data_IF_142093851262
#
_entry.id   IF_142093851262
#
_cell.length_a   1.000
_cell.length_b   1.000
_cell.length_c   1.000
_cell.angle_alpha   90.00
_cell.angle_beta   90.00
_cell.angle_gamma   90.00
#
_symmetry.space_group_name_H-M   'P 1'
#
loop_
_entity.id
_entity.type
_entity.pdbx_description
1 polymer ?
#
# COMPACT_ATOMS: atom_id res chain seq x y z
N UNK A 1 5.79 -23.32 4.13
CA UNK A 1 5.43 -21.72 4.35
C UNK A 1 6.56 -20.75 4.79
N UNK A 2 7.46 -21.41 5.79
CA UNK A 2 8.64 -20.14 6.32
C UNK A 2 9.21 -19.66 5.18
N UNK A 3 9.35 -20.02 4.15
CA UNK A 3 10.31 -19.09 3.18
C UNK A 3 9.64 -17.72 2.97
N UNK A 4 7.98 -18.08 2.57
CA UNK A 4 6.98 -16.90 2.02
C UNK A 4 6.94 -15.85 3.01
N UNK A 5 7.08 -16.04 4.26
CA UNK A 5 6.90 -15.38 5.26
C UNK A 5 8.12 -14.82 5.37
N UNK A 6 9.42 -15.51 5.28
CA UNK A 6 10.73 -14.76 5.18
C UNK A 6 10.84 -13.62 4.33
N UNK A 7 10.42 -14.06 3.38
CA UNK A 7 10.41 -13.09 2.08
C UNK A 7 9.82 -11.99 2.17
N UNK A 8 8.63 -12.06 2.51
CA UNK A 8 7.66 -11.13 2.90
C UNK A 8 8.16 -10.09 4.54
N UNK A 9 8.37 -11.02 5.44
CA UNK A 9 9.36 -9.94 6.52
C UNK A 9 10.51 -8.62 5.65
N UNK A 10 11.32 -9.43 4.84
CA UNK A 10 12.10 -8.58 4.24
C UNK A 10 11.65 -7.37 3.14
N UNK A 11 10.72 -7.94 2.58
CA UNK A 11 9.86 -6.57 1.79
C UNK A 11 9.39 -6.12 2.67
N UNK A 12 8.80 -6.37 4.12
CA UNK A 12 8.02 -5.55 5.33
C UNK A 12 9.31 -4.38 4.93
N UNK A 13 10.21 -5.05 5.87
CA UNK A 13 11.51 -3.99 6.44
C UNK A 13 11.65 -3.05 4.99
N UNK A 14 11.68 -3.66 4.17
CA UNK A 14 12.04 -2.23 3.05
C UNK A 14 11.21 -1.49 2.91
N UNK A 15 10.13 -2.11 2.82
CA UNK A 15 8.44 -0.96 2.92
C UNK A 15 8.33 0.18 3.92
N UNK A 16 8.99 -0.23 4.92
CA UNK A 16 9.49 0.51 5.96
C UNK A 16 10.59 1.70 6.23
N UNK A 17 11.65 1.12 5.20
CA UNK A 17 12.57 1.93 5.03
C UNK A 17 12.63 3.46 4.27
N UNK A 18 11.34 2.76 3.19
CA UNK A 18 10.88 3.90 1.94
C UNK A 18 10.07 4.93 3.32
N UNK A 19 9.06 4.17 4.11
CA UNK A 19 8.69 5.14 5.35
C UNK A 19 9.26 5.92 6.09
N UNK A 20 10.72 5.59 6.43
CA UNK A 20 11.54 6.10 7.17
C UNK A 20 12.02 7.58 6.88
N UNK A 21 12.11 7.02 5.32
CA UNK A 21 12.97 8.45 4.37
C UNK A 21 11.86 9.74 4.41
N UNK A 22 10.36 8.72 4.07
CA UNK A 22 9.34 10.12 3.69
C UNK A 22 9.57 10.52 4.77
N UNK A 23 9.91 10.75 6.40
CA UNK A 23 10.14 11.44 7.17
C UNK A 23 11.20 12.54 7.36
N UNK A 24 12.23 11.93 6.66
CA UNK A 24 13.22 12.18 6.74
C UNK A 24 13.91 13.50 5.48
N UNK A 25 12.93 13.37 4.41
CA UNK A 25 12.86 14.11 3.33
C UNK A 25 11.65 14.72 3.03
N UNK A 26 11.59 15.84 3.66
CA UNK A 26 9.75 16.28 3.67
C UNK A 26 9.25 16.81 1.99
N UNK A 27 10.40 16.67 1.45
CA UNK A 27 9.67 17.60 -0.09
C UNK A 27 9.29 16.41 -1.20
N UNK A 28 9.56 15.01 -0.58
CA UNK A 28 8.92 13.97 -1.68
C UNK A 28 8.14 12.67 -1.11
N UNK A 29 7.64 13.07 0.04
CA UNK A 29 6.80 12.46 0.81
C UNK A 29 5.77 11.53 0.16
N UNK A 30 5.08 11.74 -1.06
CA UNK A 30 4.61 10.89 -1.42
C UNK A 30 4.93 9.94 -2.74
N UNK A 31 6.46 10.48 -3.51
CA UNK A 31 7.07 9.45 -4.22
C UNK A 31 7.45 8.27 -2.93
N UNK A 32 7.63 8.39 -2.22
CA UNK A 32 8.07 7.82 -0.93
C UNK A 32 6.74 6.76 -1.15
N UNK A 33 5.98 7.24 -0.10
CA UNK A 33 4.39 6.18 -0.03
C UNK A 33 4.45 5.58 -1.40
N UNK A 34 4.26 6.27 -2.40
CA UNK A 34 4.27 5.74 -3.85
C UNK A 34 5.25 4.09 -4.20
N UNK A 35 6.63 4.42 -3.95
CA UNK A 35 7.21 3.41 -4.27
C UNK A 35 6.74 2.53 -2.93
N UNK A 36 6.54 2.69 -1.53
CA UNK A 36 6.02 1.68 -0.42
C UNK A 36 4.85 0.80 -1.38
N UNK A 37 4.01 1.86 -1.81
CA UNK A 37 2.96 0.90 -2.43
C UNK A 37 3.15 -0.23 -3.36
N UNK A 38 4.19 0.05 -4.25
CA UNK A 38 4.66 -0.87 -5.25
C UNK A 38 4.83 -2.50 -4.71
N UNK A 39 5.71 -2.23 -3.61
CA UNK A 39 5.88 -3.26 -2.34
C UNK A 39 4.76 -3.79 -2.22
N UNK A 40 3.82 -3.39 -1.49
CA UNK A 40 2.46 -3.77 -1.26
C UNK A 40 2.00 -4.81 -2.39
N UNK A 41 1.75 -4.11 -3.71
CA UNK A 41 0.93 -4.54 -5.06
C UNK A 41 2.15 -6.28 -5.23
N UNK A 42 3.71 -5.60 -5.10
CA UNK A 42 4.34 -6.63 -5.69
C UNK A 42 3.93 -8.11 -4.77
N UNK A 43 4.12 -8.06 -3.53
CA UNK A 43 3.33 -9.08 -2.36
C UNK A 43 2.25 -9.80 -2.80
N UNK A 44 0.97 -8.76 -3.48
CA UNK A 44 -0.22 -9.53 -3.38
C UNK A 44 0.21 -10.66 -4.86
N UNK A 45 0.92 -9.82 -5.65
CA UNK A 45 0.92 -10.44 -6.85
C UNK A 45 1.44 -11.80 -7.14
N UNK A 46 3.03 -11.70 -6.38
CA UNK A 46 3.70 -12.93 -6.14
C UNK A 46 3.44 -13.93 -4.84
N UNK A 47 2.28 -13.69 -4.29
CA UNK A 47 1.88 -14.35 -3.19
C UNK A 47 0.43 -14.49 -2.97
N UNK A 48 0.07 -13.83 -3.58
CA UNK A 48 -1.58 -14.26 -3.72
C UNK A 48 -2.49 -12.85 -2.70
N UNK A 49 -4.05 -12.71 -2.86
CA UNK A 49 -4.65 -12.05 -1.74
C UNK A 49 -4.34 -12.10 -0.50
N UNK A 50 -4.52 -13.67 -0.13
CA UNK A 50 -4.31 -13.76 1.47
C UNK A 50 -3.21 -13.30 1.85
N UNK A 51 -2.17 -13.24 1.61
CA UNK A 51 -0.66 -12.52 2.01
C UNK A 51 -0.67 -11.25 1.83
N UNK A 52 -0.84 -10.75 0.71
CA UNK A 52 -0.96 -9.20 0.47
C UNK A 52 -1.89 -8.51 1.77
N UNK A 53 -2.80 -8.92 1.97
CA UNK A 53 -4.08 -8.68 3.28
C UNK A 53 -3.22 -8.73 4.60
N UNK A 54 -2.28 -9.75 4.86
CA UNK A 54 -1.81 -9.62 6.01
C UNK A 54 0.18 -9.02 6.15
N UNK A 55 0.20 -8.67 5.07
CA UNK A 55 1.37 -7.53 4.51
C UNK A 55 0.66 -6.22 4.81
N UNK A 56 -0.04 -6.02 4.30
CA UNK A 56 -1.07 -4.66 4.54
C UNK A 56 -1.35 -4.38 6.38
N UNK A 57 -2.19 -5.36 6.89
CA UNK A 57 -1.95 -5.06 7.72
C UNK A 57 -1.15 -4.86 8.91
N UNK A 58 0.17 -5.49 8.56
CA UNK A 58 1.56 -5.49 9.05
C UNK A 58 2.11 -4.24 8.87
N UNK A 59 2.10 -4.06 7.60
CA UNK A 59 2.78 -2.52 7.41
C UNK A 59 2.40 -1.34 7.61
N UNK A 60 1.17 -1.19 8.22
CA UNK A 60 -0.42 -0.53 8.64
C UNK A 60 0.14 0.02 9.88
N UNK A 61 0.20 -1.69 10.70
CA UNK A 61 0.90 -1.19 12.04
C UNK A 61 2.00 -0.71 12.34
N UNK A 62 2.98 -1.05 11.54
CA UNK A 62 4.57 -0.72 11.85
C UNK A 62 4.66 0.54 11.35
N UNK A 63 3.89 0.93 10.15
CA UNK A 63 4.13 2.41 9.93
C UNK A 63 2.97 3.78 10.80
N UNK A 64 2.57 3.03 11.73
CA UNK A 64 2.02 3.86 12.84
C UNK A 64 2.96 4.59 13.85
N UNK A 65 3.97 3.59 13.94
CA UNK A 65 4.77 3.84 14.93
C UNK A 65 6.12 4.74 14.11
N UNK A 66 6.80 4.57 12.70
CA UNK A 66 7.49 5.05 12.46
C UNK A 66 7.03 6.99 11.56
N UNK A 67 5.72 6.66 11.02
CA UNK A 67 5.52 7.91 10.44
C UNK A 67 4.73 9.07 11.55
N UNK A 68 5.48 10.05 12.10
CA UNK A 68 5.39 10.76 12.79
C UNK A 68 4.10 11.65 12.94
N UNK A 69 4.37 11.70 11.80
CA UNK A 69 2.48 13.03 11.02
C UNK A 69 1.50 12.19 10.84
N UNK A 70 0.45 11.54 11.48
CA UNK A 70 -0.66 11.07 11.72
C UNK A 70 -1.69 11.24 10.22
N UNK A 71 -1.65 12.53 9.35
CA UNK A 71 -2.07 12.29 8.53
C UNK A 71 -1.67 11.90 7.49
N UNK A 72 -0.28 11.60 7.80
CA UNK A 72 0.67 11.15 6.05
C UNK A 72 0.44 9.64 6.58
N UNK A 73 0.31 9.05 7.83
CA UNK A 73 0.02 7.91 8.19
C UNK A 73 -1.60 7.33 7.41
N UNK A 74 -2.44 7.99 7.69
CA UNK A 74 -3.87 8.18 7.09
C UNK A 74 -3.48 7.70 5.99
N UNK A 75 -2.70 8.71 5.30
CA UNK A 75 -2.90 8.71 3.55
C UNK A 75 -2.02 7.68 3.03
N UNK A 76 -1.01 7.03 3.76
CA UNK A 76 -0.20 6.18 3.36
C UNK A 76 -1.55 4.50 3.93
N UNK A 77 -1.71 4.21 4.62
CA UNK A 77 -3.22 3.22 5.15
C UNK A 77 -4.27 3.45 3.71
N UNK A 78 -4.50 4.76 3.84
CA UNK A 78 -6.50 4.36 3.37
C UNK A 78 -6.03 4.50 1.60
N UNK A 79 -4.93 5.29 0.91
CA UNK A 79 -4.82 5.15 -0.26
C UNK A 79 -3.30 3.84 -0.97
N UNK A 80 -2.53 4.37 0.09
CA UNK A 80 -1.08 3.86 -0.72
C UNK A 80 -1.07 2.03 -0.65
N UNK A 81 -1.39 1.73 0.44
CA UNK A 81 -0.90 0.47 0.60
C UNK A 81 -2.62 -0.41 0.53
N UNK A 82 -3.60 0.26 0.47
CA UNK A 82 -4.90 -0.51 -0.08
C UNK A 82 -5.19 -0.23 -1.46
N UNK A 83 -4.40 0.75 -2.41
CA UNK A 83 -4.52 0.35 -4.02
C UNK A 83 -3.96 -1.22 -4.49
N UNK A 84 -3.30 -1.19 -3.58
CA UNK A 84 -2.73 -2.66 -4.04
C UNK A 84 -2.98 -4.10 -4.05
N UNK A 85 -4.34 -3.76 -2.86
CA UNK A 85 -5.07 -5.31 -3.08
C UNK A 85 -6.34 -4.71 -3.88
N UNK A 86 -6.59 -3.32 -4.00
CA UNK A 86 -7.72 -3.43 -4.67
C UNK A 86 -7.25 -3.24 -6.39
N UNK A 87 -6.60 -3.09 -6.72
CA UNK A 87 -5.66 -3.48 -8.04
C UNK A 87 -5.97 -4.67 -8.47
N UNK A 88 -5.74 -5.45 -7.23
CA UNK A 88 -5.45 -6.83 -7.80
C UNK A 88 -7.17 -7.13 -8.18
N UNK A 89 -8.34 -6.85 -7.13
CA UNK A 89 -9.56 -7.10 -7.55
C UNK A 89 -10.63 -7.05 -8.37
N UNK A 90 -9.31 -5.48 -8.73
CA UNK A 90 -10.37 -4.99 -10.15
C UNK A 90 -9.82 -5.49 -11.79
N UNK A 91 -8.96 -5.97 -11.20
CA UNK A 91 -7.91 -6.73 -12.76
C UNK A 91 -8.22 -7.97 -12.60
N UNK A 92 -9.25 -8.65 -12.24
CA UNK A 92 -9.32 -9.69 -11.97
C UNK A 92 -10.60 -9.93 -13.17
N UNK A 93 -10.13 -10.22 -14.19
CA UNK A 93 -10.63 -10.65 -15.26
C UNK A 93 -12.55 -9.51 -15.31
N UNK A 94 -12.24 -8.56 -15.65
CA UNK A 94 -13.40 -7.50 -15.90
C UNK A 94 -12.90 -6.52 -16.99
N UNK A 95 -13.91 -5.76 -17.82
CA UNK A 95 -13.21 -5.36 -19.16
C UNK A 95 -12.90 -3.92 -18.92
N UNK A 96 -12.22 -3.15 -19.81
CA UNK A 96 -11.15 -1.86 -19.35
C UNK A 96 -11.76 -1.02 -18.83
N UNK A 97 -13.06 -0.62 -19.53
CA UNK A 97 -14.11 0.37 -18.86
C UNK A 97 -14.55 0.32 -17.44
N UNK A 98 -15.01 -0.83 -16.97
CA UNK A 98 -15.06 -1.25 -15.71
C UNK A 98 -13.87 -0.69 -14.67
N UNK A 99 -12.83 -1.20 -15.37
CA UNK A 99 -11.83 -1.17 -14.44
C UNK A 99 -11.30 0.10 -14.16
N UNK A 100 -11.00 1.11 -15.34
CA UNK A 100 -10.89 2.40 -14.67
C UNK A 100 -12.35 3.61 -14.06
N UNK A 101 -13.18 2.67 -14.31
CA UNK A 101 -14.53 3.09 -13.60
C UNK A 101 -14.20 3.20 -12.07
N UNK A 102 -14.12 1.32 -11.78
CA UNK A 102 -13.86 1.09 -10.65
C UNK A 102 -12.39 1.93 -9.80
N UNK A 103 -11.68 2.30 -10.61
CA UNK A 103 -10.35 2.93 -10.17
C UNK A 103 -10.58 4.49 -9.92
N UNK A 104 -11.73 5.16 -10.47
CA UNK A 104 -11.94 6.49 -10.03
C UNK A 104 -12.74 6.48 -9.11
N UNK A 105 -14.25 5.54 -9.03
CA UNK A 105 -14.64 5.60 -7.88
C UNK A 105 -14.13 5.49 -6.51
N UNK A 106 -13.04 4.67 -6.54
CA UNK A 106 -11.98 4.69 -5.31
C UNK A 106 -11.33 5.49 -4.84
N UNK A 107 -10.57 6.26 -5.94
CA UNK A 107 -9.82 7.40 -5.55
C UNK A 107 -10.55 8.60 -4.96
N UNK A 108 -11.71 9.10 -5.46
CA UNK A 108 -12.50 9.48 -5.38
C UNK A 108 -13.03 9.40 -3.70
N UNK A 109 -13.93 8.36 -3.30
CA UNK A 109 -13.94 7.54 -2.40
C UNK A 109 -13.12 7.79 -1.01
N UNK A 110 -11.70 7.83 -1.38
CA UNK A 110 -11.11 8.28 -0.55
C UNK A 110 -11.02 9.70 -0.36
N UNK A 111 -10.55 10.05 -1.34
CA UNK A 111 -10.44 11.82 -1.14
C UNK A 111 -11.57 12.27 -0.50
N UNK A 112 -12.82 11.85 -0.68
CA UNK A 112 -13.86 12.19 0.25
C UNK A 112 -13.66 12.27 2.24
N UNK A 113 -13.27 10.87 2.11
CA UNK A 113 -12.84 10.28 3.42
C UNK A 113 -11.31 10.93 4.18
N UNK A 114 -11.26 11.90 3.13
CA UNK A 114 -9.64 12.76 3.64
C UNK A 114 -9.72 14.20 4.13
N UNK A 115 -10.52 14.80 3.59
CA UNK A 115 -11.55 15.76 3.50
C UNK A 115 -12.27 16.53 4.85
#
# INVERSE_FOLDING_TARGET
MGKKISYTGILLALNIILLILSNIIPVNTLFFMGLASLIVAIVVLEYGFKMGVVFYIASSILSFFIIMNKAQWLLYVSTFALYGLIKYIIENGRSIYLEIFLKLVFANSIMIFLI
#
